data_IF_815032732766
#
_entry.id   IF_815032732766
#
_cell.length_a   1.000
_cell.length_b   1.000
_cell.length_c   1.000
_cell.angle_alpha   90.00
_cell.angle_beta   90.00
_cell.angle_gamma   90.00
#
_symmetry.space_group_name_H-M   'P 1'
#
loop_
_entity.id
_entity.type
_entity.pdbx_description
1 polymer ?
#
# COMPACT_ATOMS: atom_id res chain seq x y z
N UNK A 1 -5.52 -34.23 -5.67
CA UNK A 1 -5.50 -33.44 -4.26
C UNK A 1 -5.11 -32.41 -4.12
N UNK A 2 -5.98 -30.99 -4.17
CA UNK A 2 -5.19 -29.79 -3.71
C UNK A 2 -6.26 -28.92 -4.11
N UNK A 3 -7.44 -28.81 -4.04
CA UNK A 3 -8.70 -27.69 -4.04
C UNK A 3 -8.38 -26.52 -2.90
N UNK A 4 -8.32 -25.26 -3.65
CA UNK A 4 -8.54 -24.40 -2.44
C UNK A 4 -8.81 -23.09 -3.28
N UNK A 5 -10.41 -22.90 -4.07
CA UNK A 5 -11.23 -21.82 -4.12
C UNK A 5 -10.07 -20.80 -4.75
N UNK A 6 -10.41 -20.53 -6.23
CA UNK A 6 -10.03 -19.62 -7.22
C UNK A 6 -11.16 -18.49 -6.96
N UNK A 7 -10.84 -17.29 -5.79
CA UNK A 7 -11.43 -15.98 -6.09
C UNK A 7 -11.27 -15.37 -7.29
N UNK A 8 -12.42 -14.49 -7.81
CA UNK A 8 -12.77 -14.02 -9.04
C UNK A 8 -11.42 -13.22 -9.39
N UNK A 9 -9.87 -14.02 -9.82
CA UNK A 9 -9.03 -13.77 -10.14
C UNK A 9 -8.58 -12.79 -8.65
N UNK A 10 -6.65 -13.11 -8.91
CA UNK A 10 -6.13 -12.94 -7.43
C UNK A 10 -5.78 -10.70 -7.65
N UNK A 11 -6.21 -10.51 -8.46
CA UNK A 11 -6.19 -8.83 -8.77
C UNK A 11 -7.72 -8.95 -7.95
N UNK A 12 -9.09 -9.03 -8.14
CA UNK A 12 -9.51 -8.75 -7.63
C UNK A 12 -9.79 -9.04 -6.01
N UNK A 13 -8.92 -9.93 -5.11
CA UNK A 13 -8.56 -9.74 -4.17
C UNK A 13 -7.31 -9.16 -3.28
N UNK A 14 -6.52 -8.36 -4.32
CA UNK A 14 -5.68 -7.08 -3.95
C UNK A 14 -6.52 -6.24 -3.96
N UNK A 15 -7.41 -5.64 -4.79
CA UNK A 15 -8.27 -4.86 -4.91
C UNK A 15 -9.41 -4.65 -3.86
N UNK A 16 -9.63 -5.64 -3.06
CA UNK A 16 -10.37 -5.64 -1.91
C UNK A 16 -9.49 -4.95 -1.01
N UNK A 17 -8.58 -5.49 -1.11
CA UNK A 17 -7.33 -5.64 0.18
C UNK A 17 -6.78 -4.32 0.42
N UNK A 18 -6.47 -3.40 -0.82
CA UNK A 18 -6.34 -2.10 -0.93
C UNK A 18 -7.51 -0.76 -0.40
N UNK A 19 -8.51 -1.46 -0.48
CA UNK A 19 -9.88 -0.24 -0.52
C UNK A 19 -10.16 -0.69 1.14
N UNK A 20 -10.03 -2.01 1.74
CA UNK A 20 -10.18 -2.17 3.13
C UNK A 20 -8.56 -0.88 4.20
N UNK A 21 -7.77 -1.52 3.58
CA UNK A 21 -6.68 -0.75 4.09
C UNK A 21 -6.84 0.76 3.71
N UNK A 22 -7.51 1.48 2.61
CA UNK A 22 -7.48 2.99 2.81
C UNK A 22 -9.06 3.31 3.49
N UNK A 23 -9.71 2.39 3.91
CA UNK A 23 -10.94 2.76 4.69
C UNK A 23 -10.32 2.50 6.43
N UNK A 24 -9.60 1.87 6.92
CA UNK A 24 -8.63 1.96 8.05
C UNK A 24 -7.57 3.06 8.06
N UNK A 25 -7.02 3.53 7.19
CA UNK A 25 -6.38 4.80 6.98
C UNK A 25 -7.14 5.77 7.28
N UNK A 26 -8.28 5.96 6.48
CA UNK A 26 -9.17 7.11 6.35
C UNK A 26 -9.33 7.08 8.33
N UNK A 27 -10.22 6.24 8.69
CA UNK A 27 -10.20 6.13 10.20
C UNK A 27 -9.44 6.76 11.35
N UNK A 28 -7.93 6.28 10.84
CA UNK A 28 -6.76 6.86 11.74
C UNK A 28 -7.25 7.76 11.47
N UNK A 29 -7.06 8.76 10.13
CA UNK A 29 -6.89 10.15 9.89
C UNK A 29 -8.42 10.98 10.74
N UNK A 30 -9.52 10.31 10.58
CA UNK A 30 -10.92 10.79 11.25
C UNK A 30 -10.60 10.79 13.19
N UNK A 31 -10.33 9.50 13.52
CA UNK A 31 -11.02 9.24 14.86
C UNK A 31 -9.28 9.47 15.89
N UNK A 32 -8.11 9.65 15.38
CA UNK A 32 -6.75 9.32 15.80
C UNK A 32 -6.34 10.90 16.01
N UNK A 33 -5.87 12.18 17.16
CA UNK A 33 -5.13 12.63 17.48
C UNK A 33 -4.25 12.46 17.03
N UNK A 34 -3.48 12.90 16.05
CA UNK A 34 -1.63 12.74 15.71
C UNK A 34 -1.26 13.81 15.50
N UNK A 35 0.10 14.36 15.15
CA UNK A 35 1.19 15.31 14.73
C UNK A 35 0.85 15.59 12.83
N UNK A 36 0.80 16.65 12.39
CA UNK A 36 0.63 17.06 11.67
C UNK A 36 1.31 16.18 10.20
N UNK A 37 2.60 15.95 10.74
CA UNK A 37 3.52 15.07 9.41
C UNK A 37 2.98 13.57 9.76
N UNK A 38 2.17 12.93 10.30
CA UNK A 38 1.70 11.92 10.48
C UNK A 38 0.47 11.85 9.43
N UNK A 39 -0.40 12.59 9.95
CA UNK A 39 -1.84 12.77 8.86
C UNK A 39 -1.37 12.92 7.38
N UNK A 40 0.00 13.85 7.02
CA UNK A 40 0.56 14.10 5.89
C UNK A 40 1.45 12.36 5.33
N UNK A 41 1.75 11.44 6.03
CA UNK A 41 1.94 9.73 6.13
C UNK A 41 0.80 9.35 5.23
N UNK A 42 -0.63 9.50 6.26
CA UNK A 42 -1.80 8.84 6.05
C UNK A 42 -2.22 9.14 4.60
N UNK A 43 -2.19 10.70 4.21
CA UNK A 43 -2.73 10.93 2.90
C UNK A 43 -2.02 10.47 1.56
N UNK A 44 -0.44 10.39 2.23
CA UNK A 44 0.48 9.92 0.81
C UNK A 44 0.01 8.50 0.72
N UNK A 45 0.02 7.79 1.68
CA UNK A 45 -0.19 6.09 1.33
C UNK A 45 -1.47 6.01 0.62
N UNK A 46 -2.56 6.67 1.01
CA UNK A 46 -4.18 6.48 0.52
C UNK A 46 -3.53 7.09 -0.93
N UNK A 47 -3.13 8.08 -0.87
CA UNK A 47 -2.37 8.54 -2.86
C UNK A 47 -2.24 7.45 -3.44
N UNK A 48 -1.09 6.62 -2.69
CA UNK A 48 -0.32 5.94 -3.49
C UNK A 48 -1.36 4.23 -4.02
N UNK A 49 -1.84 3.97 -2.86
CA UNK A 49 -3.12 3.07 -2.66
C UNK A 49 -4.12 3.16 -4.23
N UNK A 50 -4.40 4.57 -4.12
CA UNK A 50 -5.41 4.44 -5.03
C UNK A 50 -4.73 4.82 -6.37
N UNK A 51 -3.70 5.35 -6.74
CA UNK A 51 -2.74 5.49 -7.64
C UNK A 51 -3.20 3.65 -8.41
N UNK A 52 -2.10 2.98 -7.25
CA UNK A 52 -2.45 1.56 -7.69
C UNK A 52 -3.77 0.84 -8.21
N UNK A 53 -5.07 1.34 -7.50
CA UNK A 53 -6.29 0.91 -7.63
C UNK A 53 -6.60 1.37 -9.47
N UNK A 54 -6.18 2.75 -9.49
CA UNK A 54 -6.38 3.56 -11.05
C UNK A 54 -5.37 2.15 -11.81
N UNK A 55 -4.78 2.23 -11.54
CA UNK A 55 -3.76 1.20 -13.00
C UNK A 55 -4.20 0.16 -12.98
N UNK A 56 -5.16 -0.63 -11.94
CA UNK A 56 -5.74 -1.59 -12.42
C UNK A 56 -7.81 -1.48 -12.79
N UNK A 57 -7.87 -0.47 -12.27
CA UNK A 57 -9.08 0.12 -13.06
C UNK A 57 -9.01 0.38 -14.95
N UNK A 58 -7.69 1.09 -15.23
CA UNK A 58 -7.44 1.54 -16.74
C UNK A 58 -6.62 0.05 -17.03
N UNK A 59 -6.12 -1.13 -16.93
CA UNK A 59 -6.17 -2.13 -17.68
C UNK A 59 -6.54 -3.26 -16.59
N UNK A 60 -7.82 -3.73 -17.17
CA UNK A 60 -8.30 -5.05 -16.52
C UNK A 60 -7.37 -6.15 -16.57
N UNK A 61 -6.54 -6.19 -17.38
CA UNK A 61 -5.69 -7.28 -18.18
C UNK A 61 -4.54 -7.69 -16.90
N UNK A 62 -3.83 -5.93 -16.54
CA UNK A 62 -2.81 -6.13 -15.76
C UNK A 62 -2.28 -7.18 -14.88
N UNK A 63 -1.23 -8.10 -15.01
CA UNK A 63 -0.95 -9.48 -14.14
C UNK A 63 -0.69 -8.58 -12.47
N UNK A 64 -0.50 -9.35 -11.45
CA UNK A 64 0.03 -8.73 -10.28
C UNK A 64 1.94 -8.78 -9.99
N UNK A 65 2.73 -9.52 -11.30
CA UNK A 65 3.90 -8.95 -11.53
C UNK A 65 4.16 -7.74 -12.42
N UNK A 66 3.25 -7.19 -13.12
CA UNK A 66 2.88 -5.97 -14.03
C UNK A 66 2.61 -4.57 -13.06
N UNK A 67 2.09 -4.97 -11.96
CA UNK A 67 2.04 -4.05 -11.15
C UNK A 67 2.73 -4.27 -9.97
N UNK A 68 3.47 -5.19 -9.71
CA UNK A 68 4.54 -5.28 -9.27
C UNK A 68 5.87 -4.14 -9.80
N UNK A 69 6.16 -4.61 -10.78
CA UNK A 69 7.23 -3.70 -11.56
C UNK A 69 7.45 -2.34 -12.32
N UNK A 70 5.90 -1.88 -12.10
CA UNK A 70 5.19 -0.53 -11.67
C UNK A 70 5.85 0.15 -10.58
N UNK A 71 5.68 -0.33 -9.34
CA UNK A 71 5.76 -0.30 -8.27
C UNK A 71 6.92 -0.21 -8.02
N UNK A 72 7.98 -0.90 -8.56
CA UNK A 72 9.18 -1.43 -8.27
C UNK A 72 10.09 0.28 -9.32
N UNK A 73 9.92 0.22 -10.51
CA UNK A 73 9.76 1.43 -11.21
C UNK A 73 9.53 2.50 -10.45
N UNK A 74 8.63 2.61 -9.53
CA UNK A 74 8.25 4.61 -9.29
C UNK A 74 9.37 4.24 -7.66
N UNK A 75 9.39 3.43 -7.44
CA UNK A 75 10.75 2.78 -6.14
C UNK A 75 12.14 3.13 -6.59
N UNK A 76 12.61 2.72 -7.64
CA UNK A 76 14.08 3.28 -8.13
C UNK A 76 13.49 4.54 -8.52
N UNK A 77 12.87 5.26 -9.00
CA UNK A 77 12.58 6.38 -9.31
C UNK A 77 12.81 7.51 -8.00
N UNK A 78 12.34 7.13 -6.70
CA UNK A 78 12.43 7.60 -5.04
C UNK A 78 13.38 7.41 -5.11
N UNK A 79 13.81 6.41 -5.00
CA UNK A 79 15.86 5.78 -4.47
C UNK A 79 16.70 6.95 -5.70
N UNK A 80 16.74 7.09 -6.94
CA UNK A 80 17.75 7.72 -7.76
C UNK A 80 17.22 9.16 -6.94
N UNK A 81 16.03 9.86 -6.71
CA UNK A 81 15.83 10.88 -5.65
C UNK A 81 16.56 11.17 -5.01
N UNK A 82 16.27 10.18 -3.71
CA UNK A 82 16.79 10.15 -2.61
C UNK A 82 18.66 10.20 -2.59
N UNK A 83 19.33 9.56 -3.56
CA UNK A 83 20.34 10.27 -3.75
C UNK A 83 20.89 11.37 -4.27
N UNK A 84 20.44 12.38 -4.83
CA UNK A 84 19.76 13.63 -5.69
C UNK A 84 19.70 14.64 -4.55
N UNK A 85 18.71 14.22 -3.09
CA UNK A 85 17.98 15.20 -2.28
C UNK A 85 19.46 16.41 -1.35
N UNK A 86 18.80 17.51 -1.87
CA UNK A 86 19.96 18.91 -1.45
C UNK A 86 19.78 19.15 0.25
N UNK A 87 18.93 18.49 0.53
CA UNK A 87 18.23 19.26 2.20
C UNK A 87 17.38 17.83 2.74
N UNK A 88 17.52 17.82 4.30
CA UNK A 88 17.14 16.80 5.16
C UNK A 88 15.38 16.61 4.84
N UNK A 89 14.85 18.22 4.53
CA UNK A 89 13.55 17.57 4.71
C UNK A 89 12.76 17.11 3.16
N UNK A 90 14.11 17.60 1.97
CA UNK A 90 13.82 16.34 0.66
C UNK A 90 13.45 15.27 1.09
N UNK A 91 14.89 15.03 1.97
CA UNK A 91 15.41 13.46 1.92
C UNK A 91 14.35 12.97 2.79
N UNK A 92 13.75 13.50 3.92
CA UNK A 92 12.45 12.80 4.53
C UNK A 92 11.53 12.67 3.93
N UNK A 93 10.93 13.63 3.00
CA UNK A 93 10.16 13.39 2.02
C UNK A 93 9.85 12.24 1.25
N UNK A 94 11.18 11.88 0.36
CA UNK A 94 11.65 10.54 -0.36
C UNK A 94 11.70 9.72 0.50
N UNK A 95 12.27 9.26 1.66
CA UNK A 95 12.47 8.48 2.64
C UNK A 95 10.71 7.66 2.47
N UNK A 96 10.10 9.17 3.04
CA UNK A 96 8.60 8.43 3.16
C UNK A 96 7.99 7.45 1.54
N UNK A 97 8.25 8.12 1.04
CA UNK A 97 7.83 7.67 -0.39
C UNK A 97 8.13 6.05 -0.44
N UNK A 98 9.52 5.88 -0.79
CA UNK A 98 10.19 4.96 -0.70
C UNK A 98 9.63 3.87 0.18
N UNK A 99 9.47 4.23 1.90
CA UNK A 99 9.09 3.18 2.31
C UNK A 99 7.93 2.71 2.56
N UNK A 100 6.84 3.70 1.72
CA UNK A 100 5.20 3.47 1.27
C UNK A 100 5.42 2.43 0.26
N UNK A 101 6.37 2.81 -1.04
CA UNK A 101 5.93 2.18 -1.95
C UNK A 101 6.52 0.36 -1.46
N UNK A 102 7.73 0.23 -0.99
CA UNK A 102 7.96 -1.00 -0.70
C UNK A 102 6.80 -1.48 0.06
N UNK A 103 6.12 -1.47 0.94
CA UNK A 103 4.85 -1.16 1.81
C UNK A 103 3.89 -1.99 0.63
N UNK A 104 3.65 -1.05 -0.47
CA UNK A 104 2.78 -1.68 -1.17
C UNK A 104 3.41 -2.53 -2.39
N UNK A 105 4.26 -2.75 -2.96
CA UNK A 105 5.13 -3.74 -3.03
C UNK A 105 5.16 -5.24 -2.51
N UNK A 106 5.21 -4.92 -1.10
CA UNK A 106 4.84 -6.17 -0.07
C UNK A 106 3.41 -6.31 -0.21
N UNK A 107 2.48 -5.79 -0.25
CA UNK A 107 0.90 -5.96 -0.10
C UNK A 107 1.12 -6.66 -1.75
N UNK A 108 1.38 -6.37 -3.22
CA UNK A 108 1.14 -7.12 -4.30
C UNK A 108 1.71 -8.23 -4.10
N UNK A 109 3.12 -8.82 -3.59
CA UNK A 109 3.58 -10.12 -3.76
C UNK A 109 3.20 -10.84 -2.96
N UNK A 110 2.64 -10.49 -1.68
CA UNK A 110 2.46 -11.14 -0.30
C UNK A 110 1.40 -11.90 -0.81
N UNK A 111 1.17 -13.14 -1.07
CA UNK A 111 -0.07 -14.42 -1.36
C UNK A 111 -0.41 -14.65 -0.17
N UNK A 112 -1.26 -14.05 0.36
CA UNK A 112 -1.75 -14.37 1.92
C UNK A 112 -0.88 -14.34 2.82
N UNK A 113 -1.02 -13.53 3.63
CA UNK A 113 0.06 -14.15 5.26
C UNK A 113 -0.29 -13.17 6.29
N UNK A 114 -1.76 -12.31 6.79
CA UNK A 114 -1.83 -11.92 7.78
C UNK A 114 -3.33 -11.34 7.46
N UNK A 115 -4.29 -12.30 8.21
CA UNK A 115 -5.65 -11.76 8.82
C UNK A 115 -4.72 -11.37 10.50
N UNK A 116 -4.92 -10.08 10.57
CA UNK A 116 -5.00 -9.94 11.99
C UNK A 116 -6.22 -10.32 12.74
N UNK A 117 -6.39 -11.42 13.20
CA UNK A 117 -7.05 -11.54 14.43
C UNK A 117 -7.32 -10.98 15.31
N UNK A 118 -8.55 -10.23 15.08
CA UNK A 118 -9.04 -9.27 16.45
C UNK A 118 -9.32 -10.22 17.49
N UNK A 119 -7.83 -10.78 17.92
CA UNK A 119 -8.13 -11.46 19.31
C UNK A 119 -9.00 -10.73 20.40
N UNK A 120 -10.47 -10.83 20.28
CA UNK A 120 -11.30 -10.36 21.00
C UNK A 120 -10.97 -10.99 22.88
N UNK A 121 -9.90 -9.89 23.01
CA UNK A 121 -9.92 -10.16 24.66
C UNK A 121 -11.07 -9.53 25.02
N UNK A 122 -12.06 -10.00 25.24
CA UNK A 122 -12.81 -9.66 26.00
C UNK A 122 -13.15 -11.14 27.25
N UNK A 123 -12.35 -10.89 28.24
CA UNK A 123 -12.82 -11.53 29.38
C UNK A 123 -11.52 -11.47 30.69
N UNK A 124 -12.47 -10.27 31.13
CA UNK A 124 -11.96 -10.56 32.49
C UNK A 124 -12.44 -9.08 33.19
#
# INVERSE_FOLDING_TARGET
MKYHLKWPTELQALERKFLLEIEDLEKEFIYKKHAPTFYRIIEKKIAFLKDVLNTIEADPTITLDDLAAIVDHKLETEERALKNAKNVFETDKIFDSVRILGWIKFMIIEKNGCVRSRDDDNDN
#
